data_IF_464065662139
#
_entry.id   IF_464065662139
#
_cell.length_a   1.000
_cell.length_b   1.000
_cell.length_c   1.000
_cell.angle_alpha   90.00
_cell.angle_beta   90.00
_cell.angle_gamma   90.00
#
_symmetry.space_group_name_H-M   'P 1'
#
loop_
_entity.id
_entity.type
_entity.pdbx_description
1 polymer ?
#
# COMPACT_ATOMS: atom_id res chain seq x y z
N UNK A 1 4.25 -10.45 -11.46
CA UNK A 1 4.85 -12.01 -12.33
C UNK A 1 4.18 -12.95 -10.43
N UNK A 2 3.67 -13.98 -10.86
CA UNK A 2 3.42 -15.06 -9.85
C UNK A 2 4.32 -15.25 -8.77
N UNK A 3 4.44 -16.03 -7.81
CA UNK A 3 5.46 -16.25 -7.05
C UNK A 3 6.19 -17.19 -7.92
N UNK A 4 5.67 -18.28 -8.30
CA UNK A 4 6.77 -19.14 -8.83
C UNK A 4 7.61 -19.08 -9.97
N UNK A 5 7.56 -17.61 -10.21
CA UNK A 5 7.94 -17.01 -11.57
C UNK A 5 9.52 -16.33 -10.58
N UNK A 6 8.41 -15.56 -9.67
CA UNK A 6 9.62 -14.85 -8.58
C UNK A 6 10.78 -15.85 -7.75
N UNK A 7 10.24 -16.66 -7.55
CA UNK A 7 10.99 -18.08 -6.67
C UNK A 7 12.22 -18.45 -7.58
N UNK A 8 11.60 -18.83 -8.78
CA UNK A 8 12.67 -19.08 -9.50
C UNK A 8 13.69 -17.86 -9.71
N UNK A 9 13.26 -16.73 -9.81
CA UNK A 9 14.56 -15.70 -10.15
C UNK A 9 14.77 -15.29 -8.88
N UNK A 10 14.63 -15.39 -7.71
CA UNK A 10 15.10 -15.41 -6.52
C UNK A 10 16.26 -17.12 -6.36
N UNK A 11 15.99 -18.25 -6.79
CA UNK A 11 17.24 -19.01 -6.90
C UNK A 11 18.32 -18.33 -7.98
N UNK A 12 18.11 -17.54 -9.01
CA UNK A 12 19.12 -17.13 -9.45
C UNK A 12 19.49 -15.92 -8.97
N UNK A 13 19.62 -15.00 -7.75
CA UNK A 13 20.48 -14.35 -6.97
C UNK A 13 19.32 -12.80 -6.91
N UNK A 14 18.27 -13.08 -7.64
CA UNK A 14 17.60 -12.04 -7.76
C UNK A 14 16.69 -11.68 -6.22
N UNK A 15 16.16 -10.18 -6.05
CA UNK A 15 15.07 -10.22 -4.75
C UNK A 15 14.31 -10.19 -5.96
N UNK A 16 13.18 -9.86 -5.03
CA UNK A 16 11.77 -9.73 -5.57
C UNK A 16 10.32 -9.26 -4.38
N UNK A 17 9.65 -8.44 -4.68
CA UNK A 17 8.80 -7.87 -3.69
C UNK A 17 7.50 -7.48 -4.42
N UNK A 18 6.37 -7.41 -3.27
CA UNK A 18 5.24 -7.04 -3.36
C UNK A 18 5.38 -5.40 -4.04
N UNK A 19 4.74 -5.04 -4.54
CA UNK A 19 4.60 -3.33 -5.37
C UNK A 19 5.06 -2.14 -4.25
N UNK A 20 3.67 -2.88 -3.13
CA UNK A 20 3.28 -1.27 -1.59
C UNK A 20 4.96 -1.85 -0.54
N UNK A 21 5.28 -2.97 -0.76
CA UNK A 21 6.40 -3.53 0.08
C UNK A 21 7.71 -2.37 0.16
N UNK A 22 8.08 -2.52 1.43
CA UNK A 22 9.55 -1.62 1.74
C UNK A 22 10.72 -2.17 1.60
N UNK A 23 10.18 -4.08 1.77
CA UNK A 23 11.36 -4.19 1.85
C UNK A 23 11.07 -5.52 0.58
N UNK A 24 12.34 -6.28 0.74
CA UNK A 24 11.85 -7.31 -0.20
C UNK A 24 12.60 -9.04 0.02
N UNK A 25 12.19 -10.06 -0.61
CA UNK A 25 12.36 -11.38 -0.20
C UNK A 25 13.53 -11.75 -0.90
N UNK A 26 14.68 -12.67 -0.78
CA UNK A 26 15.69 -13.48 -1.26
C UNK A 26 15.53 -14.90 -1.35
N UNK A 27 15.94 -15.52 -1.93
CA UNK A 27 16.93 -16.86 -2.23
C UNK A 27 17.86 -17.04 -0.99
N UNK A 28 18.11 -17.33 0.07
CA UNK A 28 19.58 -17.69 0.61
C UNK A 28 20.26 -19.51 0.42
N UNK A 29 21.39 -19.42 -0.41
CA UNK A 29 21.55 -20.69 -0.85
C UNK A 29 22.23 -21.76 -0.18
N UNK A 30 22.79 -21.20 1.31
CA UNK A 30 23.39 -21.68 2.16
C UNK A 30 22.52 -22.33 3.39
N UNK A 31 21.13 -21.74 3.80
CA UNK A 31 20.44 -21.70 4.50
C UNK A 31 19.54 -22.65 3.69
N UNK A 32 19.39 -22.44 2.35
CA UNK A 32 18.28 -23.19 1.77
C UNK A 32 16.83 -22.29 2.42
N UNK A 33 16.89 -21.53 2.18
CA UNK A 33 15.29 -20.34 2.63
C UNK A 33 15.00 -19.48 2.02
N UNK A 34 13.36 -18.62 1.77
CA UNK A 34 13.69 -17.93 2.01
C UNK A 34 14.24 -16.54 2.82
N UNK A 35 14.83 -15.79 2.88
CA UNK A 35 14.72 -14.09 3.94
C UNK A 35 14.16 -13.53 3.34
N UNK A 36 13.72 -12.33 4.44
CA UNK A 36 12.46 -11.42 4.42
C UNK A 36 13.60 -10.67 4.95
N UNK A 37 13.57 -9.37 4.30
CA UNK A 37 13.99 -8.12 4.48
C UNK A 37 13.55 -7.38 4.57
N UNK A 38 12.74 -7.00 6.29
CA UNK A 38 11.86 -5.42 6.03
C UNK A 38 11.96 -4.38 6.28
N UNK A 39 11.17 -3.71 6.14
CA UNK A 39 10.88 -2.35 5.36
C UNK A 39 11.92 -1.34 6.65
N UNK A 40 12.37 -0.20 6.12
CA UNK A 40 13.09 0.46 7.39
C UNK A 40 11.79 0.61 8.00
N UNK A 41 12.54 0.51 9.38
CA UNK A 41 11.52 1.93 10.53
C UNK A 41 11.59 2.83 10.25
N UNK A 42 10.81 3.79 11.36
CA UNK A 42 10.13 4.72 10.99
C UNK A 42 11.01 6.01 11.72
N UNK A 43 12.29 5.69 12.01
CA UNK A 43 13.49 5.81 12.67
C UNK A 43 14.29 5.99 11.93
N UNK A 44 14.97 5.38 10.69
CA UNK A 44 15.54 5.45 10.07
C UNK A 44 16.20 4.04 9.46
N UNK A 45 15.85 3.23 10.87
CA UNK A 45 16.90 2.16 11.19
C UNK A 45 16.35 0.95 10.15
N UNK A 46 17.19 0.56 9.89
CA UNK A 46 17.35 -0.73 8.97
C UNK A 46 16.48 -2.21 9.62
N UNK A 47 15.24 -2.53 8.70
CA UNK A 47 14.22 -3.12 9.18
C UNK A 47 14.70 -4.41 9.50
N UNK A 48 14.19 -5.74 10.03
CA UNK A 48 14.72 -6.56 10.57
C UNK A 48 14.99 -7.73 9.43
N UNK A 49 15.96 -8.69 9.33
CA UNK A 49 15.81 -9.76 8.63
C UNK A 49 15.88 -10.91 9.39
N UNK A 50 14.88 -11.26 8.68
CA UNK A 50 14.05 -12.44 9.37
C UNK A 50 13.81 -13.78 8.20
N UNK A 51 14.19 -15.11 8.63
CA UNK A 51 13.93 -16.26 8.09
C UNK A 51 12.72 -16.49 7.89
N UNK A 52 11.71 -17.06 6.82
CA UNK A 52 10.83 -17.07 6.39
C UNK A 52 10.11 -18.92 7.55
N UNK A 53 10.95 -19.33 7.74
CA UNK A 53 10.68 -20.43 8.74
C UNK A 53 10.58 -19.69 10.15
N UNK A 54 10.94 -18.93 10.61
CA UNK A 54 10.63 -17.87 11.86
C UNK A 54 9.28 -17.10 11.87
N UNK A 55 9.24 -17.07 10.71
CA UNK A 55 7.57 -16.44 10.87
C UNK A 55 6.39 -16.58 11.75
N UNK A 56 5.81 -15.83 12.44
CA UNK A 56 4.80 -15.68 13.38
C UNK A 56 3.55 -15.42 12.79
N UNK A 57 4.02 -14.77 11.02
CA UNK A 57 2.66 -14.39 11.27
C UNK A 57 2.34 -14.92 9.50
N UNK A 58 2.00 -16.61 9.70
CA UNK A 58 1.72 -17.31 8.67
C UNK A 58 0.88 -17.22 7.61
N UNK A 59 -0.55 -17.26 7.89
CA UNK A 59 -1.52 -16.87 7.17
C UNK A 59 -0.73 -15.15 6.27
N UNK A 60 -0.48 -14.58 6.71
CA UNK A 60 -0.20 -13.49 5.94
C UNK A 60 1.29 -13.99 4.82
N UNK A 61 2.16 -14.81 5.50
CA UNK A 61 2.79 -15.14 4.19
C UNK A 61 2.66 -15.81 3.36
N UNK A 62 1.54 -16.68 3.91
CA UNK A 62 0.97 -17.28 2.76
C UNK A 62 0.23 -16.73 1.76
N UNK A 63 -0.75 -15.89 2.14
CA UNK A 63 -1.38 -15.00 1.20
C UNK A 63 -0.86 -14.39 0.41
N UNK A 64 0.39 -13.95 0.46
CA UNK A 64 1.48 -13.29 -0.16
C UNK A 64 2.04 -14.33 -1.57
N UNK A 65 2.69 -15.08 -0.59
CA UNK A 65 3.29 -16.57 -1.77
C UNK A 65 1.87 -17.12 -2.71
N UNK A 66 0.66 -16.50 -2.09
CA UNK A 66 -0.16 -17.16 -3.29
C UNK A 66 -0.53 -15.91 -4.33
N UNK A 67 0.43 -14.83 -4.18
CA UNK A 67 -0.25 -13.85 -4.79
C UNK A 67 0.45 -13.69 -6.29
N UNK A 68 -0.25 -12.57 -7.41
CA UNK A 68 0.65 -12.98 -8.47
C UNK A 68 1.08 -11.43 -9.15
N UNK A 69 1.12 -10.42 -8.76
CA UNK A 69 1.77 -9.39 -8.41
C UNK A 69 3.10 -8.93 -8.19
N UNK A 70 4.35 -10.12 -8.25
CA UNK A 70 5.61 -9.82 -7.37
C UNK A 70 6.15 -9.24 -8.72
N UNK A 71 7.22 -8.47 -8.41
CA UNK A 71 8.17 -7.73 -9.45
C UNK A 71 9.43 -8.01 -8.94
N UNK A 72 10.39 -7.74 -9.67
CA UNK A 72 12.13 -7.92 -8.87
C UNK A 72 12.30 -6.34 -9.11
N UNK A 73 13.07 -6.98 -7.25
CA UNK A 73 13.59 -5.28 -7.05
C UNK A 73 14.31 -5.04 -7.86
N UNK A 74 14.96 -3.49 -7.85
CA UNK A 74 16.12 -2.35 -8.30
C UNK A 74 15.66 -1.03 -7.58
N UNK A 75 16.91 -0.54 -7.69
CA UNK A 75 17.45 0.63 -7.01
C UNK A 75 16.15 1.97 -6.97
N UNK A 76 15.30 2.19 -7.95
CA UNK A 76 14.37 2.67 -7.81
C UNK A 76 12.86 2.34 -7.34
N UNK A 77 12.62 0.60 -6.96
CA UNK A 77 11.63 0.39 -6.48
C UNK A 77 11.27 0.37 -4.92
N UNK A 78 12.44 -0.14 -4.76
CA UNK A 78 12.61 -0.45 -3.12
C UNK A 78 13.10 0.47 -2.86
N UNK A 79 12.50 0.89 -1.37
CA UNK A 79 12.79 1.87 -0.13
C UNK A 79 14.06 1.44 0.46
N UNK A 80 14.12 0.20 1.17
CA UNK A 80 15.63 -0.30 1.86
C UNK A 80 16.55 -0.32 0.69
N UNK A 81 16.41 0.16 -0.50
CA UNK A 81 17.70 0.33 -1.58
C UNK A 81 17.64 2.06 -2.12
N UNK A 82 16.80 2.96 -1.39
CA UNK A 82 16.81 4.27 -1.46
C UNK A 82 15.80 4.84 -2.33
N UNK A 83 14.85 3.54 -3.10
CA UNK A 83 13.93 3.26 -4.29
C UNK A 83 12.58 4.14 -3.02
N UNK A 84 11.45 3.50 -3.97
CA UNK A 84 10.25 4.09 -3.35
C UNK A 84 9.39 2.84 -4.36
N UNK A 85 8.32 2.19 -2.61
CA UNK A 85 7.41 1.18 -3.30
C UNK A 85 5.53 2.04 -4.06
N UNK A 86 5.32 1.85 -5.05
CA UNK A 86 4.64 2.51 -5.63
C UNK A 86 3.59 1.26 -6.04
N UNK A 87 1.71 1.05 -6.48
CA UNK A 87 1.14 0.72 -6.29
C UNK A 87 0.08 0.88 -7.49
N UNK A 88 -0.44 0.36 -7.64
CA UNK A 88 -2.20 -0.02 -8.64
C UNK A 88 -3.51 1.16 -7.70
N UNK A 89 -3.99 1.47 -8.25
CA UNK A 89 -5.08 1.94 -7.76
C UNK A 89 -5.96 1.19 -7.01
N UNK A 90 -6.46 0.08 -7.64
CA UNK A 90 -7.09 -1.12 -6.87
C UNK A 90 -6.64 -1.58 -5.43
N UNK A 91 -4.99 -1.32 -5.52
CA UNK A 91 -4.39 -1.57 -4.19
C UNK A 91 -4.76 -0.45 -3.57
N UNK A 92 -4.59 0.55 -3.36
CA UNK A 92 -4.79 1.99 -3.22
C UNK A 92 -6.30 1.71 -2.78
N UNK A 93 -7.52 1.85 -3.18
CA UNK A 93 -8.51 1.06 -2.44
C UNK A 93 -8.08 0.21 -1.35
N UNK A 94 -7.71 -1.02 -1.59
CA UNK A 94 -8.15 -2.20 -0.78
C UNK A 94 -6.95 -1.36 0.86
N UNK A 95 -6.23 -0.63 0.31
CA UNK A 95 -5.02 0.04 1.32
C UNK A 95 -6.13 0.88 2.63
N UNK A 96 -6.67 2.02 1.80
CA UNK A 96 -8.00 2.74 2.42
C UNK A 96 -9.28 1.86 3.43
N UNK A 97 -9.57 0.70 2.72
CA UNK A 97 -10.62 0.27 3.59
C UNK A 97 -9.89 -0.02 4.66
N UNK A 98 -8.54 -0.28 4.62
CA UNK A 98 -7.64 -0.88 6.07
C UNK A 98 -7.67 0.02 6.67
N UNK A 99 -7.86 1.85 6.61
CA UNK A 99 -7.77 2.98 7.38
C UNK A 99 -6.71 3.30 6.99
N UNK A 100 -5.62 3.11 5.93
CA UNK A 100 -4.42 3.71 5.74
C UNK A 100 -4.61 5.15 4.40
N UNK A 101 -4.05 6.09 4.56
CA UNK A 101 -4.06 7.08 3.71
C UNK A 101 -2.78 6.72 2.44
N UNK A 102 -3.52 7.55 1.18
CA UNK A 102 -2.66 7.07 0.29
C UNK A 102 -2.50 7.83 -0.21
N UNK A 103 -1.44 8.43 -1.34
CA UNK A 103 -1.57 9.42 -2.21
C UNK A 103 -0.73 9.08 -3.60
N UNK A 104 -0.76 10.24 -4.91
CA UNK A 104 -0.13 9.95 -5.74
C UNK A 104 0.90 10.67 -5.67
N UNK A 105 2.48 9.99 -6.14
CA UNK A 105 3.85 10.93 -6.12
C UNK A 105 3.55 11.87 -7.00
N UNK A 106 2.71 12.40 -8.24
CA UNK A 106 2.50 13.03 -8.72
C UNK A 106 1.72 14.17 -8.54
N UNK A 107 1.06 13.72 -7.30
CA UNK A 107 0.64 15.47 -6.87
C UNK A 107 0.83 16.74 -6.23
N UNK A 108 0.50 17.75 -6.84
CA UNK A 108 1.48 19.05 -6.67
C UNK A 108 1.13 19.79 -5.38
N UNK A 109 0.77 19.16 -4.07
CA UNK A 109 0.47 20.32 -3.10
C UNK A 109 1.34 18.83 -1.88
N UNK A 110 2.00 19.87 -0.70
CA UNK A 110 2.51 19.67 0.19
C UNK A 110 1.60 18.54 1.24
N UNK A 111 1.02 17.05 1.10
CA UNK A 111 0.70 16.70 2.26
C UNK A 111 -0.70 16.48 1.89
N UNK A 112 -0.67 16.20 0.97
CA UNK A 112 -2.14 15.69 -0.25
C UNK A 112 -2.34 14.15 -0.14
N UNK A 113 -3.80 13.59 0.29
CA UNK A 113 -3.79 12.55 0.56
C UNK A 113 -5.25 12.07 0.35
N UNK A 114 -5.20 10.86 -0.21
CA UNK A 114 -6.66 10.65 0.14
C UNK A 114 -6.85 9.54 1.38
N UNK A 115 -7.76 9.56 1.95
CA UNK A 115 -8.09 8.59 2.86
C UNK A 115 -10.06 7.92 3.00
N UNK A 116 -10.17 6.57 3.85
CA UNK A 116 -11.51 6.40 3.89
C UNK A 116 -12.35 7.26 4.59
N UNK A 117 -13.12 8.22 4.63
CA UNK A 117 -13.94 9.37 5.78
C UNK A 117 -14.78 7.59 5.76
N UNK A 118 -15.38 7.85 7.05
CA UNK A 118 -16.63 7.34 7.88
C UNK A 118 -17.12 8.09 8.70
N UNK A 119 -18.69 7.67 8.90
CA UNK A 119 -19.54 8.69 9.83
C UNK A 119 -19.91 9.86 8.95
N UNK A 120 -19.36 10.46 8.02
CA UNK A 120 -19.66 11.92 7.22
C UNK A 120 -21.35 12.02 7.47
N UNK A 121 -21.48 13.03 7.90
CA UNK A 121 -22.86 14.26 8.56
C UNK A 121 -23.27 15.29 7.84
N UNK A 122 -23.78 16.10 7.52
CA UNK A 122 -24.05 17.62 7.21
C UNK A 122 -24.94 18.07 7.76
N UNK A 123 -25.29 19.50 7.64
CA UNK A 123 -26.23 20.19 8.77
C UNK A 123 -26.77 20.86 7.85
N UNK A 124 -28.19 20.27 7.78
CA UNK A 124 -29.66 21.15 7.12
C UNK A 124 -29.78 22.06 7.08
N UNK A 125 -30.68 23.08 6.61
CA UNK A 125 -30.79 24.45 6.54
C UNK A 125 -31.17 25.20 8.09
N UNK A 126 -32.12 23.90 8.50
CA UNK A 126 -32.36 23.90 10.06
C UNK A 126 -31.93 24.11 11.02
N UNK A 127 -30.31 24.18 11.01
CA UNK A 127 -29.33 23.48 11.44
C UNK A 127 -29.12 22.16 12.15
N UNK A 128 -30.06 21.17 12.10
CA UNK A 128 -30.39 19.95 12.10
C UNK A 128 -29.14 19.20 11.61
N UNK A 129 -28.08 18.22 12.26
CA UNK A 129 -27.42 17.80 12.43
C UNK A 129 -28.03 16.41 11.81
N UNK A 130 -27.92 16.02 10.31
CA UNK A 130 -27.94 14.74 9.44
C UNK A 130 -26.95 14.10 9.11
N UNK A 131 -26.95 12.47 10.07
CA UNK A 131 -26.25 11.68 9.29
C UNK A 131 -26.83 10.50 8.44
N UNK A 132 -26.21 10.51 7.19
CA UNK A 132 -26.80 9.97 6.29
C UNK A 132 -26.87 8.05 6.69
N UNK A 133 -27.29 7.54 7.73
CA UNK A 133 -27.15 6.30 8.50
C UNK A 133 -27.59 5.19 7.33
N UNK A 134 -27.18 4.43 6.55
CA UNK A 134 -27.50 3.70 5.89
C UNK A 134 -26.26 2.24 5.82
N UNK A 135 -27.00 1.45 6.34
CA UNK A 135 -26.01 0.07 6.58
C UNK A 135 -25.58 -0.96 5.61
N UNK A 136 -25.66 -0.40 4.48
CA UNK A 136 -24.98 -1.30 3.72
C UNK A 136 -23.73 -0.53 2.41
N UNK A 137 -24.46 0.85 2.45
CA UNK A 137 -23.76 2.22 1.53
C UNK A 137 -23.37 3.40 1.82
N UNK A 138 -24.28 3.71 2.81
CA UNK A 138 -24.24 5.01 3.63
C UNK A 138 -23.84 5.35 4.86
N UNK A 139 -22.58 5.44 4.72
CA UNK A 139 -21.51 6.62 5.36
C UNK A 139 -20.25 6.67 5.40
N UNK A 140 -19.97 6.18 4.15
CA UNK A 140 -18.21 6.37 3.55
C UNK A 140 -18.40 6.66 2.38
N UNK A 141 -16.65 7.36 2.20
CA UNK A 141 -16.56 8.23 1.14
C UNK A 141 -15.40 8.42 1.09
N UNK A 142 -14.64 8.14 0.10
CA UNK A 142 -12.99 9.04 -0.30
C UNK A 142 -12.92 10.51 0.00
N UNK A 143 -12.38 10.97 1.12
CA UNK A 143 -11.99 12.44 1.14
C UNK A 143 -10.57 12.54 0.95
N UNK A 144 -10.83 13.83 -0.23
CA UNK A 144 -9.59 13.98 -0.37
C UNK A 144 -9.10 15.20 0.57
N UNK A 145 -7.86 15.40 0.97
CA UNK A 145 -7.16 16.11 1.81
C UNK A 145 -6.17 16.92 1.07
N UNK A 146 -7.18 18.38 1.02
CA UNK A 146 -5.90 19.22 -0.58
C UNK A 146 -5.74 20.22 1.07
N UNK A 147 -4.64 21.08 -0.16
CA UNK A 147 -3.73 22.40 1.04
C UNK A 147 -5.25 23.41 1.44
N UNK A 148 -6.41 23.54 0.37
CA UNK A 148 -7.38 24.44 0.67
C UNK A 148 -8.53 23.87 1.64
N UNK A 149 -8.13 22.48 2.03
CA UNK A 149 -9.19 22.00 2.68
C UNK A 149 -9.52 20.44 2.15
N UNK A 150 -10.69 20.22 2.50
CA UNK A 150 -11.03 18.84 2.47
C UNK A 150 -12.59 18.77 1.41
N UNK A 151 -12.11 18.16 0.58
CA UNK A 151 -13.28 17.70 -0.74
C UNK A 151 -13.60 15.63 -0.07
N UNK A 152 -15.23 16.62 0.58
CA UNK A 152 -15.79 15.13 0.40
C UNK A 152 -16.58 14.57 -0.17
N UNK A 153 -16.20 12.75 -0.92
CA UNK A 153 -16.83 12.38 -1.92
C UNK A 153 -16.01 12.43 -3.11
N UNK A 154 -14.60 12.64 -2.78
CA UNK A 154 -13.59 12.85 -3.92
C UNK A 154 -13.81 11.76 -5.39
N UNK A 155 -13.67 12.07 -6.02
CA UNK A 155 -14.58 11.13 -7.49
C UNK A 155 -12.73 10.66 -8.23
N UNK A 156 -12.67 9.76 -8.19
CA UNK A 156 -11.22 9.13 -8.67
C UNK A 156 -11.43 9.71 -10.35
N UNK A 157 -10.72 9.81 -10.75
CA UNK A 157 -10.88 10.29 -12.63
C UNK A 157 -10.14 9.35 -13.14
N UNK A 158 -10.55 8.61 -14.34
CA UNK A 158 -9.78 7.84 -15.49
C UNK A 158 -8.23 7.92 -15.42
N UNK A 159 -7.65 8.69 -15.35
CA UNK A 159 -6.11 9.17 -14.61
C UNK A 159 -5.94 8.88 -13.62
N UNK A 160 -6.62 8.50 -12.86
CA UNK A 160 -6.05 8.18 -10.95
C UNK A 160 -6.58 6.90 -10.84
N UNK A 161 -7.45 6.06 -11.54
CA UNK A 161 -7.78 4.54 -11.56
C UNK A 161 -7.17 3.89 -12.61
N UNK A 162 -5.97 4.36 -13.69
CA UNK A 162 -5.49 3.82 -14.05
C UNK A 162 -3.78 4.05 -13.93
N UNK A 163 -3.57 4.42 -13.06
CA UNK A 163 -2.19 5.10 -12.86
C UNK A 163 -1.16 4.06 -11.62
N UNK A 164 -0.16 4.05 -12.05
CA UNK A 164 0.61 3.04 -10.75
C UNK A 164 1.71 3.78 -9.87
N UNK A 165 1.50 5.16 -9.86
CA UNK A 165 2.64 5.74 -9.18
C UNK A 165 1.38 6.04 -7.97
N UNK A 166 1.16 5.44 -6.98
CA UNK A 166 0.23 5.39 -6.01
C UNK A 166 1.23 4.74 -4.54
N UNK A 167 1.24 5.71 -3.39
CA UNK A 167 2.02 5.49 -2.75
C UNK A 167 1.28 5.57 -1.23
N UNK A 168 1.74 5.16 0.20
CA UNK A 168 1.14 5.48 1.26
C UNK A 168 1.68 7.07 1.48
N UNK A 169 0.43 7.31 2.00
CA UNK A 169 0.92 8.99 2.82
C UNK A 169 0.92 8.80 4.08
N UNK A 170 1.95 9.90 4.78
CA UNK A 170 2.18 9.74 6.09
C UNK A 170 0.64 10.49 6.93
#
# INVERSE_FOLDING_TARGET
>A
MNFKDAFKAMKKGRMAKRPSWGGYWYWDVEKKTIMMQCRTKDDGEKGDLLDIRETQAVEYTMSNILSDDWMIVDETNCPVLGGEATFGFGDAIKYMKRGLKVKRKGWNGKDQYIQLAICVSYTAADGTIVNCNHNDIGNKAIAFIGTSGVQMGWLASQADMLAEDWMFAE
#
